data_IF_574111519594
#
_entry.id   IF_574111519594
#
_cell.length_a   1.000
_cell.length_b   1.000
_cell.length_c   1.000
_cell.angle_alpha   90.00
_cell.angle_beta   90.00
_cell.angle_gamma   90.00
#
_symmetry.space_group_name_H-M   'P 1'
#
loop_
_entity.id
_entity.type
_entity.pdbx_description
1 polymer ?
#
# COMPACT_ATOMS: atom_id res chain seq x y z
N UNK A 1 -13.20 8.32 15.62
CA UNK A 1 -12.21 7.12 15.57
C UNK A 1 -12.40 5.95 15.31
N UNK A 2 -12.76 4.59 14.14
CA UNK A 2 -12.70 3.78 14.11
C UNK A 2 -12.06 2.97 14.91
N UNK A 3 -12.85 1.79 15.32
CA UNK A 3 -12.46 0.55 15.98
C UNK A 3 -11.12 -0.03 15.46
N UNK A 4 -11.00 -0.40 14.38
CA UNK A 4 -9.83 -0.68 13.71
C UNK A 4 -8.88 -0.03 13.78
N UNK A 5 -8.82 1.39 14.09
CA UNK A 5 -7.46 2.11 14.29
C UNK A 5 -7.13 1.78 15.79
N UNK A 6 -8.10 1.77 17.01
CA UNK A 6 -7.97 1.20 17.81
C UNK A 6 -6.80 0.29 18.44
N UNK A 7 -6.94 -0.94 18.14
CA UNK A 7 -5.58 -1.79 18.15
C UNK A 7 -4.48 -1.34 17.71
N UNK A 8 -4.45 -0.69 16.54
CA UNK A 8 -3.00 -0.22 16.66
C UNK A 8 -2.57 0.27 17.65
N UNK A 9 -3.05 1.26 18.37
CA UNK A 9 -2.78 2.19 19.62
C UNK A 9 -2.92 1.35 21.07
N UNK A 10 -3.56 0.12 20.72
CA UNK A 10 -3.58 -1.10 21.95
C UNK A 10 -2.47 -1.83 21.81
N UNK A 11 -1.72 -1.56 20.68
CA UNK A 11 -0.65 -2.59 20.31
C UNK A 11 0.57 -1.50 21.02
N UNK A 12 0.26 0.41 21.20
CA UNK A 12 1.12 0.57 21.36
C UNK A 12 2.10 1.60 20.40
N UNK A 13 1.32 1.65 18.80
CA UNK A 13 2.33 1.98 17.84
C UNK A 13 1.82 3.70 18.00
N UNK A 14 2.70 4.79 17.48
CA UNK A 14 2.11 5.78 17.43
C UNK A 14 1.11 6.70 16.57
N UNK A 15 0.11 6.90 17.20
CA UNK A 15 -0.87 7.75 16.08
C UNK A 15 -0.26 8.85 14.90
N UNK A 16 0.47 8.85 15.01
CA UNK A 16 1.62 9.62 13.86
C UNK A 16 1.62 8.97 12.79
N UNK A 17 1.81 7.36 12.77
CA UNK A 17 2.16 6.19 12.14
C UNK A 17 1.53 5.56 11.38
N UNK A 18 -0.04 5.98 11.80
CA UNK A 18 -1.30 5.04 11.35
C UNK A 18 -2.41 5.74 10.64
N UNK A 19 -2.37 4.98 9.53
CA UNK A 19 -3.55 5.28 8.33
C UNK A 19 -4.89 5.17 9.10
N UNK A 20 -5.66 5.98 8.82
CA UNK A 20 -7.28 6.19 9.25
C UNK A 20 -7.95 5.85 8.14
N UNK A 21 -8.82 4.20 8.31
CA UNK A 21 -10.17 4.36 7.76
C UNK A 21 -9.58 3.14 6.37
N UNK A 22 -8.56 2.18 6.40
CA UNK A 22 -7.77 1.93 4.96
C UNK A 22 -8.87 0.78 4.05
N UNK A 23 -10.05 0.85 4.29
CA UNK A 23 -10.53 0.11 3.74
C UNK A 23 -11.58 1.73 2.86
N UNK A 24 -11.41 2.95 3.02
CA UNK A 24 -11.62 4.04 2.02
C UNK A 24 -10.76 4.35 1.04
N UNK A 25 -11.00 4.94 0.15
CA UNK A 25 -9.26 5.22 -0.33
C UNK A 25 -8.92 6.54 -0.14
N UNK A 26 -7.50 6.34 -0.21
CA UNK A 26 -5.92 6.79 0.29
C UNK A 26 -5.75 7.42 -1.05
N UNK A 27 -4.95 8.36 -1.20
CA UNK A 27 -4.41 8.87 -1.87
C UNK A 27 -2.70 8.97 -1.84
N UNK A 28 -1.97 9.05 -3.49
CA UNK A 28 -0.75 9.21 -3.16
C UNK A 28 -0.23 9.99 -4.01
N UNK A 29 1.03 10.93 -3.81
CA UNK A 29 1.45 11.92 -4.47
C UNK A 29 3.29 11.52 -4.38
N UNK A 30 4.17 11.74 -5.86
CA UNK A 30 4.79 12.52 -5.42
C UNK A 30 6.00 13.27 -5.86
N UNK A 31 6.50 13.70 -5.12
CA UNK A 31 8.01 14.68 -5.55
C UNK A 31 8.88 14.79 -6.27
N UNK A 32 9.19 15.41 -7.55
CA UNK A 32 9.55 14.94 -8.35
C UNK A 32 10.95 15.67 -8.29
N UNK A 33 11.37 16.49 -7.28
CA UNK A 33 12.54 16.86 -6.92
C UNK A 33 13.24 15.73 -5.79
N UNK A 34 12.85 15.46 -5.09
CA UNK A 34 12.77 14.55 -3.33
C UNK A 34 12.88 12.84 -4.04
N UNK A 35 12.10 12.82 -5.18
CA UNK A 35 11.67 11.68 -4.95
C UNK A 35 10.95 10.87 -4.43
N UNK A 36 10.34 11.71 -2.90
CA UNK A 36 9.53 11.53 -2.13
C UNK A 36 8.25 10.71 -2.09
N UNK A 37 8.02 9.88 -1.51
CA UNK A 37 6.11 9.47 -2.31
C UNK A 37 5.38 9.66 -0.79
N UNK A 38 4.07 10.30 -1.12
CA UNK A 38 3.29 10.81 0.31
C UNK A 38 1.74 10.14 0.38
N UNK A 39 1.88 9.85 0.97
CA UNK A 39 0.20 8.86 1.19
C UNK A 39 -0.76 9.71 1.99
N UNK A 40 -2.26 10.14 1.73
CA UNK A 40 -3.18 10.53 2.63
C UNK A 40 -2.91 9.95 3.68
N UNK A 41 -3.09 10.82 4.98
CA UNK A 41 -3.32 10.06 6.60
C UNK A 41 -4.58 9.44 6.24
N UNK A 42 -5.60 10.54 5.84
CA UNK A 42 -7.25 10.03 6.00
C UNK A 42 -7.71 9.75 4.49
N UNK A 43 -9.15 9.13 4.61
CA UNK A 43 -10.04 8.96 3.35
C UNK A 43 -9.83 10.42 2.17
N UNK A 44 -9.21 10.38 1.65
CA UNK A 44 -9.70 11.39 0.09
C UNK A 44 -11.06 10.71 -0.71
N UNK A 45 -12.15 11.42 -0.86
CA UNK A 45 -13.24 11.70 -1.97
C UNK A 45 -12.47 11.26 -3.67
N UNK A 46 -12.68 10.92 -4.58
CA UNK A 46 -12.16 11.03 -5.69
C UNK A 46 -12.41 11.97 -6.61
N UNK A 47 -13.29 12.65 -6.53
CA UNK A 47 -13.55 14.03 -6.79
C UNK A 47 -12.90 15.01 -6.20
N UNK A 48 -12.06 15.02 -5.05
CA UNK A 48 -11.46 15.67 -4.20
C UNK A 48 -10.40 15.48 -4.93
N UNK A 49 -9.64 14.42 -4.81
CA UNK A 49 -7.73 13.97 -5.51
C UNK A 49 -7.97 14.46 -6.71
N UNK A 50 -9.51 14.03 -7.73
CA UNK A 50 -9.19 14.68 -8.78
C UNK A 50 -8.99 15.87 -9.26
N UNK A 51 -9.93 17.19 -8.27
CA UNK A 51 -9.55 18.68 -8.35
C UNK A 51 -8.89 19.18 -7.93
N UNK A 52 -7.47 18.38 -7.15
CA UNK A 52 -6.45 18.78 -6.75
C UNK A 52 -5.68 19.56 -7.84
N UNK A 53 -5.10 20.38 -7.13
CA UNK A 53 -3.98 21.43 -7.83
C UNK A 53 -2.27 21.28 -7.24
N UNK A 54 -2.03 20.51 -7.42
CA UNK A 54 -0.92 20.47 -7.06
C UNK A 54 0.37 21.40 -7.03
N UNK A 55 1.28 21.35 -6.60
CA UNK A 55 2.66 22.54 -6.58
C UNK A 55 3.20 21.86 -7.98
N UNK A 56 3.86 22.74 -8.87
CA UNK A 56 4.59 21.80 -9.50
C UNK A 56 5.62 20.86 -10.25
N UNK A 57 6.05 20.64 -8.72
CA UNK A 57 6.85 19.43 -8.77
C UNK A 57 6.39 18.23 -8.33
N UNK A 58 4.94 18.13 -7.80
CA UNK A 58 4.42 17.23 -7.42
C UNK A 58 3.26 16.79 -8.36
N UNK A 59 3.20 15.25 -8.58
CA UNK A 59 1.86 14.33 -9.35
C UNK A 59 1.73 13.68 -8.76
N UNK A 60 0.30 13.55 -9.23
CA UNK A 60 -0.63 12.69 -8.52
C UNK A 60 -0.38 10.97 -9.43
N UNK A 61 -0.05 10.27 -7.86
CA UNK A 61 0.24 8.60 -7.77
C UNK A 61 -0.48 7.93 -8.45
N UNK A 62 -1.41 7.85 -7.51
CA UNK A 62 -2.50 7.29 -7.69
C UNK A 62 -3.52 7.27 -6.80
N UNK A 63 -5.69 6.71 -6.52
CA UNK A 63 -6.06 6.71 -5.29
C UNK A 63 -6.20 5.23 -5.05
N UNK A 64 -6.30 4.65 -3.52
CA UNK A 64 -6.56 3.13 -3.83
C UNK A 64 -7.29 2.77 -2.53
N UNK A 65 -7.46 1.67 -2.17
CA UNK A 65 -7.91 1.19 -1.23
C UNK A 65 -7.36 -0.18 -0.41
N UNK A 66 -6.97 -0.04 0.34
CA UNK A 66 -6.25 -1.36 1.02
C UNK A 66 -7.04 -2.44 1.95
N UNK A 67 -6.93 -3.49 1.79
CA UNK A 67 -7.34 -4.75 1.97
C UNK A 67 -7.55 -4.75 3.89
N UNK A 68 -6.44 -4.52 4.24
CA UNK A 68 -5.81 -4.63 5.66
C UNK A 68 -7.14 -3.88 7.03
N UNK A 69 -6.92 -3.57 8.13
CA UNK A 69 -8.05 -3.67 9.19
C UNK A 69 -7.49 -1.88 9.79
N UNK A 70 -6.38 -2.00 9.68
CA UNK A 70 -5.02 -0.98 9.87
C UNK A 70 -3.79 -1.17 9.23
N UNK A 71 -3.22 0.08 9.06
CA UNK A 71 -1.76 -0.17 8.55
C UNK A 71 -0.97 1.56 9.25
N UNK A 72 0.03 0.87 9.39
CA UNK A 72 1.38 2.29 9.62
C UNK A 72 2.39 2.29 9.33
N UNK A 73 3.35 3.19 9.31
CA UNK A 73 4.27 3.16 8.49
C UNK A 73 5.56 3.27 10.19
N UNK A 74 6.75 2.07 10.13
CA UNK A 74 7.08 2.26 11.22
C UNK A 74 8.37 3.59 11.50
N UNK A 75 8.76 4.06 10.36
CA UNK A 75 9.44 4.63 10.09
C UNK A 75 9.33 5.98 9.18
N UNK A 76 9.81 7.15 8.50
CA UNK A 76 10.01 7.56 7.00
C UNK A 76 11.10 6.76 6.39
N UNK A 77 11.20 6.84 5.03
CA UNK A 77 12.03 6.24 3.99
C UNK A 77 13.74 6.98 4.47
N UNK A 78 14.57 6.39 4.73
CA UNK A 78 16.27 7.13 4.92
C UNK A 78 16.23 7.04 6.54
N UNK A 79 15.00 6.66 7.65
CA UNK A 79 15.55 7.44 8.77
C UNK A 79 16.20 5.47 9.78
N UNK A 80 17.32 5.93 10.13
CA UNK A 80 17.87 5.10 10.50
C UNK A 80 17.04 4.22 11.82
N UNK A 81 16.24 4.66 12.52
CA UNK A 81 15.38 4.24 13.54
C UNK A 81 13.86 3.84 13.35
N UNK A 82 12.98 3.06 13.96
CA UNK A 82 11.66 3.11 13.90
C UNK A 82 11.71 4.47 14.63
N UNK A 83 10.38 5.31 14.24
CA UNK A 83 10.00 6.86 14.89
C UNK A 83 8.94 7.41 14.62
N UNK A 84 8.87 8.26 14.52
CA UNK A 84 7.47 9.45 13.89
C UNK A 84 8.21 9.51 12.73
N UNK A 85 6.62 9.44 11.83
CA UNK A 85 6.85 9.22 10.93
C UNK A 85 7.20 11.01 10.12
N UNK A 86 7.61 11.43 8.71
CA UNK A 86 7.71 12.66 8.53
C UNK A 86 5.98 13.22 7.71
N UNK A 87 5.41 14.03 8.30
CA UNK A 87 4.06 15.17 7.50
C UNK A 87 4.44 15.80 6.82
N UNK A 88 3.61 16.32 6.13
CA UNK A 88 2.66 17.09 5.65
C UNK A 88 1.22 17.48 4.75
N UNK A 89 0.79 18.44 4.89
CA UNK A 89 -0.12 19.34 3.92
C UNK A 89 -0.27 19.40 2.88
N UNK A 90 -0.91 18.94 2.31
CA UNK A 90 -1.31 19.04 0.59
C UNK A 90 -2.92 19.42 0.42
N UNK A 91 -3.62 20.23 -0.54
CA UNK A 91 -4.67 20.70 -0.60
C UNK A 91 -5.82 20.60 0.86
N UNK A 92 -4.99 20.71 2.17
CA UNK A 92 -5.87 20.58 3.17
C UNK A 92 -6.35 18.91 3.97
N UNK A 93 -5.33 18.19 3.42
CA UNK A 93 -5.27 16.93 3.69
C UNK A 93 -3.68 16.65 4.08
N UNK A 94 -3.95 16.01 5.46
CA UNK A 94 -2.60 15.14 6.16
C UNK A 94 -1.97 14.18 5.71
N UNK A 95 -0.70 14.06 4.83
CA UNK A 95 -0.04 13.08 4.07
C UNK A 95 1.16 12.57 5.10
N UNK A 96 1.73 10.99 5.01
CA UNK A 96 2.50 10.95 5.52
C UNK A 96 3.96 10.67 4.51
N UNK A 97 4.99 10.88 4.53
CA UNK A 97 6.08 10.53 3.75
C UNK A 97 6.52 8.77 4.06
N UNK A 98 5.92 8.26 3.12
CA UNK A 98 5.76 6.76 3.25
C UNK A 98 6.21 5.83 2.64
N UNK A 99 7.23 6.52 1.33
CA UNK A 99 8.17 5.17 0.48
C UNK A 99 8.80 6.53 -0.74
N UNK A 100 9.87 6.31 -0.78
CA UNK A 100 11.06 6.51 -1.60
C UNK A 100 10.96 5.37 -3.00
N UNK A 101 11.77 5.91 -4.07
CA UNK A 101 12.18 4.84 -4.93
C UNK A 101 13.82 4.66 -4.19
N UNK A 102 14.04 3.31 -4.59
CA UNK A 102 15.56 2.78 -3.75
C UNK A 102 16.91 3.61 -4.37
N UNK A 103 17.45 3.41 -4.00
CA UNK A 103 18.74 4.50 -3.97
C UNK A 103 19.36 3.59 -5.71
N UNK A 104 19.63 4.60 -6.29
CA UNK A 104 19.73 4.05 -7.82
C UNK A 104 18.74 4.26 -8.86
N UNK A 105 17.81 4.92 -8.52
CA UNK A 105 16.82 5.82 -9.13
C UNK A 105 15.33 5.03 -9.75
N UNK A 106 14.34 5.44 -10.07
CA UNK A 106 12.92 4.40 -10.15
C UNK A 106 14.09 3.46 -11.43
N UNK A 107 12.96 2.24 -10.27
CA UNK A 107 12.82 1.03 -11.13
C UNK A 107 11.32 1.41 -11.50
N UNK A 108 10.99 1.89 -12.53
CA UNK A 108 10.24 1.78 -13.31
C UNK A 108 9.55 0.67 -13.30
N UNK A 109 8.38 -0.05 -12.93
CA UNK A 109 7.36 -1.19 -12.98
C UNK A 109 8.10 -1.87 -14.38
N UNK A 110 8.85 -2.82 -13.51
CA UNK A 110 9.50 -3.89 -14.63
C UNK A 110 8.63 -4.92 -15.09
N UNK A 111 8.32 -4.96 -16.44
CA UNK A 111 7.69 -6.15 -16.76
C UNK A 111 6.24 -6.03 -17.69
N UNK A 112 5.64 -6.66 -18.10
CA UNK A 112 3.96 -5.82 -18.91
C UNK A 112 3.18 -6.03 -18.23
N UNK A 113 2.58 -7.18 -17.61
CA UNK A 113 1.69 -7.55 -16.45
C UNK A 113 2.07 -8.61 -15.62
N UNK A 114 1.52 -8.98 -14.26
CA UNK A 114 1.74 -7.91 -13.27
C UNK A 114 3.05 -7.09 -13.58
N UNK A 115 2.95 -5.84 -13.31
CA UNK A 115 3.92 -4.58 -12.90
C UNK A 115 4.75 -4.61 -11.90
N UNK A 116 6.37 -4.76 -11.63
CA UNK A 116 6.65 -4.73 -10.47
C UNK A 116 7.37 -4.01 -10.32
N UNK A 117 7.41 -3.38 -9.03
CA UNK A 117 8.12 -2.08 -8.35
C UNK A 117 8.82 -2.40 -7.35
N UNK A 118 9.91 -2.04 -6.75
CA UNK A 118 10.88 -1.94 -5.46
C UNK A 118 10.71 -0.67 -5.18
N UNK A 119 10.46 -0.66 -3.40
CA UNK A 119 10.04 0.62 -2.55
C UNK A 119 10.50 0.85 -1.72
N UNK A 120 11.88 2.03 -1.55
CA UNK A 120 12.38 1.72 0.24
C UNK A 120 10.96 2.19 1.22
N UNK A 121 10.46 1.73 1.79
CA UNK A 121 9.38 1.55 3.12
C UNK A 121 9.32 0.91 3.87
N UNK A 122 9.09 1.27 5.14
CA UNK A 122 8.97 0.36 6.74
C UNK A 122 7.56 0.47 6.95
N UNK A 123 6.50 -0.74 6.13
CA UNK A 123 5.07 -1.36 6.12
C UNK A 123 4.95 -1.92 6.88
N UNK A 124 3.66 -1.97 8.03
CA UNK A 124 3.46 -2.61 8.46
C UNK A 124 1.53 -2.94 8.46
N UNK A 125 1.44 -4.04 8.33
CA UNK A 125 0.01 -4.33 8.04
C UNK A 125 -0.70 -4.67 9.54
N UNK A 126 -1.99 -4.78 9.93
CA UNK A 126 -3.04 -5.20 10.65
C UNK A 126 -3.87 -5.76 10.28
N UNK A 127 -3.78 -6.99 10.72
CA UNK A 127 -5.43 -7.89 10.08
C UNK A 127 -5.68 -8.21 11.61
N UNK A 128 -7.32 -8.05 11.89
CA UNK A 128 -8.15 -8.54 12.96
C UNK A 128 -8.41 -9.75 13.06
N UNK A 129 -8.65 -10.36 14.07
CA UNK A 129 -9.15 -12.52 14.01
C UNK A 129 -10.21 -11.99 13.31
N UNK A 130 -10.75 -13.12 12.49
CA UNK A 130 -11.56 -13.06 11.70
C UNK A 130 -11.53 -12.93 10.04
N UNK A 131 -10.54 -11.52 10.12
CA UNK A 131 -10.16 -11.23 8.73
C UNK A 131 -9.88 -12.26 7.88
N UNK A 132 -9.95 -11.76 6.99
CA UNK A 132 -9.37 -12.63 5.06
C UNK A 132 -8.58 -11.71 3.99
N UNK A 133 -7.24 -12.07 3.89
CA UNK A 133 -6.73 -11.51 2.56
C UNK A 133 -6.17 -13.16 1.88
N UNK A 134 -5.77 -12.14 0.54
CA UNK A 134 -4.85 -13.19 -0.68
C UNK A 134 -3.54 -13.12 -0.33
N UNK A 135 -2.66 -13.99 -0.59
CA UNK A 135 -1.39 -13.97 -0.76
C UNK A 135 -1.39 -14.76 -2.06
N UNK A 136 -0.63 -14.22 -3.17
CA UNK A 136 -0.04 -15.02 -4.55
C UNK A 136 1.66 -15.49 -3.89
N UNK A 137 1.77 -16.66 -4.23
CA UNK A 137 2.70 -17.34 -4.46
C UNK A 137 3.30 -17.17 -6.03
N UNK A 138 4.63 -16.91 -5.85
CA UNK A 138 5.56 -17.10 -7.52
C UNK A 138 5.73 -18.47 -7.44
N UNK A 139 6.05 -18.78 -8.74
CA UNK A 139 6.88 -20.02 -9.10
C UNK A 139 8.21 -20.46 -8.20
N UNK A 140 8.69 -19.46 -7.75
CA UNK A 140 10.34 -20.06 -6.76
C UNK A 140 9.53 -20.08 -5.64
N UNK A 141 8.52 -20.18 -4.98
CA UNK A 141 7.88 -20.20 -3.93
C UNK A 141 7.73 -19.01 -3.08
N UNK A 142 8.18 -17.76 -3.20
CA UNK A 142 8.04 -16.75 -2.42
C UNK A 142 6.06 -16.35 -2.23
N UNK A 143 6.10 -15.66 -1.16
CA UNK A 143 4.75 -15.33 -0.83
C UNK A 143 4.72 -13.37 -0.93
N UNK A 144 3.68 -13.33 -1.58
CA UNK A 144 3.31 -11.84 -1.45
C UNK A 144 2.24 -11.81 -1.17
N UNK A 145 1.65 -10.30 0.08
CA UNK A 145 0.77 -10.44 0.22
C UNK A 145 -0.15 -9.30 -0.06
N UNK A 146 -1.82 -9.36 -0.17
CA UNK A 146 -2.64 -8.33 -0.66
C UNK A 146 -2.36 -7.38 0.03
N UNK A 147 -2.22 -5.71 -1.13
CA UNK A 147 -2.50 -4.88 -0.11
C UNK A 147 -3.21 -3.50 -0.65
N UNK A 148 -3.44 -3.59 -2.05
CA UNK A 148 -4.34 -2.86 -2.23
C UNK A 148 -5.74 -3.95 -2.88
N UNK A 149 -6.81 -3.15 -2.50
CA UNK A 149 -7.99 -4.05 -3.17
C UNK A 149 -8.21 -3.93 -4.89
N UNK A 150 -8.40 -4.41 -5.79
CA UNK A 150 -9.19 -4.54 -7.06
C UNK A 150 -10.49 -3.79 -6.81
N UNK A 151 -10.84 -2.21 -7.23
CA UNK A 151 -11.53 -1.49 -7.10
C UNK A 151 -11.80 -0.83 -8.50
N UNK A 152 -12.83 -0.43 -8.76
CA UNK A 152 -13.22 0.54 -10.38
C UNK A 152 -13.20 1.97 -9.38
N UNK A 153 -12.99 1.96 -8.39
CA UNK A 153 -13.07 3.31 -8.06
C UNK A 153 -11.40 3.81 -7.69
N UNK A 154 -10.81 2.66 -7.65
CA UNK A 154 -9.24 3.21 -7.57
C UNK A 154 -7.87 3.26 -8.35
N UNK A 155 -6.86 3.50 -8.70
CA UNK A 155 -6.62 3.79 -9.95
C UNK A 155 -5.00 4.54 -10.31
N UNK A 156 -4.45 4.51 -10.92
CA UNK A 156 -3.25 5.78 -10.97
C UNK A 156 -2.34 5.69 -11.86
N UNK A 157 -1.02 6.20 -11.84
CA UNK A 157 -0.11 6.14 -13.29
C UNK A 157 0.59 4.54 -13.32
N UNK A 158 0.22 3.60 -12.74
CA UNK A 158 0.58 2.57 -12.51
C UNK A 158 -0.46 1.29 -13.16
N UNK A 159 -1.49 1.64 -12.50
CA UNK A 159 -3.31 1.46 -12.85
C UNK A 159 -3.74 2.11 -13.91
N UNK A 160 -4.03 2.31 -15.18
CA UNK A 160 -4.25 3.57 -15.85
C UNK A 160 -5.53 3.12 -16.78
N UNK A 161 -5.97 1.57 -16.49
CA UNK A 161 -7.16 1.12 -16.78
C UNK A 161 -7.84 0.45 -15.62
N UNK A 162 -8.61 1.10 -14.59
CA UNK A 162 -9.29 0.17 -13.72
C UNK A 162 -10.36 0.02 -14.85
N UNK A 163 -10.09 -1.22 -14.35
CA UNK A 163 -11.42 -2.26 -14.97
C UNK A 163 -12.67 -2.29 -14.82
N UNK A 164 -13.78 -1.49 -15.65
CA UNK A 164 -15.29 -1.36 -15.24
C UNK A 164 -15.70 -2.54 -14.67
N UNK A 165 -16.36 -2.50 -13.55
CA UNK A 165 -16.95 -3.78 -13.02
C UNK A 165 -18.14 -4.54 -13.31
N UNK A 166 -16.88 -5.48 -13.28
CA UNK A 166 -17.42 -6.61 -14.26
C UNK A 166 -16.34 -7.78 -14.86
N UNK A 167 -15.53 -7.13 -15.42
CA UNK A 167 -14.24 -7.50 -16.23
C UNK A 167 -12.63 -7.43 -15.72
N UNK A 168 -12.96 -7.86 -14.48
CA UNK A 168 -11.71 -8.14 -12.93
C UNK A 168 -10.94 -9.25 -14.10
N UNK A 169 -10.92 -9.11 -15.34
CA UNK A 169 -9.15 -10.26 -15.51
C UNK A 169 -8.37 -10.28 -14.54
N UNK A 170 -8.61 -10.93 -13.49
CA UNK A 170 -7.18 -10.98 -12.39
C UNK A 170 -6.71 -12.03 -13.16
N UNK A 171 -5.55 -12.28 -14.05
CA UNK A 171 -5.05 -13.60 -14.56
C UNK A 171 -3.38 -13.18 -13.54
N UNK A 172 -2.85 -14.47 -12.63
CA UNK A 172 -2.14 -14.91 -12.54
C UNK A 172 -0.84 -15.19 -13.37
N UNK A 173 0.61 -15.18 -13.44
CA UNK A 173 1.28 -15.88 -14.76
C UNK A 173 1.28 -16.91 -14.58
N UNK A 174 2.15 -17.98 -15.19
CA UNK A 174 2.04 -19.02 -15.23
C UNK A 174 3.29 -19.43 -14.14
N UNK A 175 2.66 -20.84 -13.30
CA UNK A 175 3.28 -20.89 -12.19
C UNK A 175 3.12 -20.52 -11.03
N UNK A 176 2.33 -19.32 -10.67
CA UNK A 176 1.90 -18.75 -9.30
C UNK A 176 0.61 -18.94 -8.96
N UNK A 177 -0.05 -18.85 -7.74
CA UNK A 177 -0.90 -19.41 -7.36
C UNK A 177 -1.53 -18.52 -5.97
N UNK A 178 -2.90 -18.59 -6.36
CA UNK A 178 -3.61 -17.76 -5.47
C UNK A 178 -4.05 -18.41 -4.25
N UNK A 179 -4.19 -18.05 -2.91
CA UNK A 179 -4.48 -18.52 -1.99
C UNK A 179 -5.40 -17.44 -0.91
N UNK A 180 -6.29 -17.97 -0.45
CA UNK A 180 -7.00 -17.18 0.92
C UNK A 180 -6.44 -17.69 2.24
N UNK A 181 -5.89 -16.09 2.83
CA UNK A 181 -5.40 -16.95 4.03
C UNK A 181 -6.87 -16.25 5.07
N UNK A 182 -7.00 -16.99 6.20
CA UNK A 182 -8.00 -16.55 7.11
C UNK A 182 -7.15 -16.38 8.67
N UNK A 183 -6.94 -14.79 9.33
CA UNK A 183 -6.79 -14.69 10.41
C UNK A 183 -7.13 -15.08 11.77
N UNK A 184 -6.73 -16.15 12.58
CA UNK A 184 -7.69 -16.52 13.28
C UNK A 184 -7.16 -15.63 14.67
N UNK A 185 -6.06 -14.72 15.14
CA UNK A 185 -5.78 -14.04 16.29
C UNK A 185 -5.11 -12.57 15.41
N UNK A 186 -5.62 -11.40 16.01
CA UNK A 186 -4.80 -10.18 15.68
C UNK A 186 -3.15 -10.60 15.36
N UNK A 187 -3.20 -9.97 14.00
CA UNK A 187 -1.92 -10.42 13.44
C UNK A 187 -0.98 -9.29 12.74
N UNK A 188 0.07 -8.92 12.96
CA UNK A 188 0.66 -7.68 11.99
C UNK A 188 1.88 -8.75 10.98
N UNK A 189 1.87 -8.41 10.12
CA UNK A 189 2.75 -8.41 9.07
C UNK A 189 3.59 -7.59 8.73
N UNK A 190 4.82 -7.28 8.79
CA UNK A 190 5.58 -6.40 8.81
C UNK A 190 6.42 -7.04 7.18
N UNK A 191 6.47 -5.54 6.12
CA UNK A 191 6.37 -6.09 4.93
C UNK A 191 8.07 -5.44 5.15
N UNK A 192 8.86 -6.54 4.11
CA UNK A 192 10.25 -6.51 3.99
C UNK A 192 10.80 -4.92 3.80
N UNK A 193 12.19 -4.18 3.95
CA UNK A 193 12.52 -3.90 3.50
C UNK A 193 13.59 -3.46 2.93
N UNK A 194 14.14 -3.34 1.33
CA UNK A 194 13.01 -2.67 0.46
C UNK A 194 11.59 -3.65 0.27
N UNK A 195 10.87 -3.14 0.40
CA UNK A 195 9.33 -3.82 -0.11
C UNK A 195 9.51 -4.13 -1.65
N UNK A 196 9.19 -5.11 -2.18
CA UNK A 196 8.58 -5.43 -3.39
C UNK A 196 7.74 -5.49 -3.58
N UNK A 197 6.41 -5.00 -5.03
CA UNK A 197 5.20 -4.93 -5.35
C UNK A 197 4.76 -4.82 -6.52
N UNK A 198 4.21 -6.26 -6.30
CA UNK A 198 3.63 -6.27 -8.09
C UNK A 198 1.91 -5.40 -7.83
N UNK A 199 2.01 -5.26 -8.89
CA UNK A 199 0.75 -4.22 -9.64
C UNK A 199 0.24 -4.68 -10.74
N UNK A 200 -1.27 -5.30 -10.77
CA UNK A 200 -2.07 -5.80 -11.39
C UNK A 200 -2.73 -4.89 -12.05
N UNK A 201 -2.98 -5.48 -13.31
CA UNK A 201 -4.17 -4.61 -14.21
C UNK A 201 -5.75 -4.16 -13.70
N UNK A 202 -6.39 -5.16 -12.61
CA UNK A 202 -7.51 -4.45 -12.33
C UNK A 202 -7.06 -4.07 -11.00
N UNK A 203 -5.95 -2.78 -10.61
CA UNK A 203 -5.72 -2.36 -9.56
C UNK A 203 -5.25 -3.10 -8.33
N UNK A 204 -5.02 -4.33 -8.26
CA UNK A 204 -4.96 -4.89 -6.96
C UNK A 204 -2.94 -4.91 -6.96
N UNK A 205 -3.02 -4.89 -5.92
CA UNK A 205 -1.10 -5.31 -5.55
C UNK A 205 -1.08 -5.82 -4.47
N UNK A 206 0.18 -6.82 -4.37
CA UNK A 206 0.90 -7.75 -3.87
C UNK A 206 2.22 -7.27 -3.67
N UNK A 207 2.49 -7.61 -2.23
CA UNK A 207 3.80 -7.09 -1.07
C UNK A 207 4.40 -7.91 -0.90
N UNK A 208 5.65 -7.73 -0.74
CA UNK A 208 6.69 -8.85 -0.06
C UNK A 208 8.02 -8.92 -0.39
N UNK A 209 8.55 -10.17 -0.39
CA UNK A 209 8.03 -11.60 0.00
C UNK A 209 7.92 -11.38 1.71
N UNK A 210 7.15 -12.39 1.90
CA UNK A 210 6.82 -12.28 3.50
C UNK A 210 6.62 -13.68 3.78
N UNK A 211 7.76 -14.09 4.71
CA UNK A 211 7.34 -15.43 5.58
C UNK A 211 5.93 -15.37 6.31
N UNK A 212 5.29 -16.51 6.04
CA UNK A 212 4.01 -16.58 6.79
C UNK A 212 3.67 -17.92 7.77
N UNK A 213 4.55 -18.31 7.77
CA UNK A 213 4.81 -19.12 8.59
C UNK A 213 4.40 -19.47 9.98
N UNK A 214 4.59 -18.12 10.25
CA UNK A 214 4.28 -17.73 11.90
C UNK A 214 3.07 -17.05 11.97
N UNK A 215 1.96 -16.30 11.13
CA UNK A 215 1.08 -16.16 11.17
C UNK A 215 -0.15 -16.66 11.16
N UNK A 216 -0.10 -17.92 11.49
CA UNK A 216 -1.57 -19.06 11.88
C UNK A 216 -1.59 -19.24 13.63
#
# INVERSE_FOLDING_TARGET
MSDKAKIALELGISRQNILMDCHELHAEIFDLESGEVWQSRGSVEREIYDSWKLPPNFVKVGIAVGVMDTHYFRRSPGAESDGPVTERDFAGHAFIHCANPPKGGPEFPVGKDPKLLRVDKHHSLIFSAGAKFQVIRLSDGADFVQVIAATPLGGGLFQPEASPPGELDFRLPEGWTLRTEKVTRDTIIHLPHPTLAWFFKDGSSFQGPVDLATAS
#
